data_IF_436980094525
#
_entry.id   IF_436980094525
#
_cell.length_a   1.000
_cell.length_b   1.000
_cell.length_c   1.000
_cell.angle_alpha   90.00
_cell.angle_beta   90.00
_cell.angle_gamma   90.00
#
_symmetry.space_group_name_H-M   'P 1'
#
loop_
_entity.id
_entity.type
_entity.pdbx_description
1 polymer ?
#
# COMPACT_ATOMS: atom_id res chain seq x y z
N UNK A 1 -27.88 -19.14 -70.59
CA UNK A 1 -27.04 -19.89 -69.69
C UNK A 1 -25.42 -19.59 -69.29
N UNK A 2 -25.38 -18.23 -69.22
CA UNK A 2 -24.02 -16.60 -68.76
C UNK A 2 -24.80 -16.61 -67.85
N UNK A 3 -25.74 -16.52 -67.18
CA UNK A 3 -26.35 -15.59 -66.42
C UNK A 3 -27.03 -16.40 -64.89
N UNK A 4 -26.62 -17.81 -65.04
CA UNK A 4 -27.04 -18.75 -63.98
C UNK A 4 -25.09 -18.83 -63.01
N UNK A 5 -24.19 -18.96 -64.10
CA UNK A 5 -23.06 -19.02 -63.01
C UNK A 5 -22.28 -18.21 -62.52
N UNK A 6 -22.71 -16.48 -62.48
CA UNK A 6 -22.20 -15.52 -61.97
C UNK A 6 -23.02 -15.81 -60.60
N UNK A 7 -24.25 -16.15 -60.17
CA UNK A 7 -24.79 -16.16 -59.10
C UNK A 7 -24.03 -17.35 -58.13
N UNK A 8 -23.64 -18.17 -58.67
CA UNK A 8 -23.22 -19.65 -57.74
C UNK A 8 -22.01 -18.95 -57.53
N UNK A 9 -21.11 -17.97 -58.14
CA UNK A 9 -19.79 -17.57 -57.68
C UNK A 9 -19.50 -16.45 -56.59
N UNK A 10 -20.70 -16.29 -56.39
CA UNK A 10 -20.71 -15.11 -55.40
C UNK A 10 -21.27 -15.72 -53.86
N UNK A 11 -21.80 -16.68 -54.23
CA UNK A 11 -22.45 -17.38 -52.83
C UNK A 11 -21.14 -18.15 -51.92
N UNK A 12 -20.03 -18.56 -52.85
CA UNK A 12 -19.28 -19.16 -52.28
C UNK A 12 -17.94 -18.30 -51.99
N UNK A 13 -17.95 -17.08 -51.86
CA UNK A 13 -17.00 -16.06 -51.79
C UNK A 13 -17.20 -15.57 -50.74
N UNK A 14 -18.66 -15.41 -50.19
CA UNK A 14 -18.95 -15.34 -48.70
C UNK A 14 -18.71 -16.27 -47.65
N UNK A 15 -18.25 -17.36 -47.64
CA UNK A 15 -17.77 -18.59 -46.77
C UNK A 15 -16.35 -18.38 -46.24
N UNK A 16 -15.51 -17.61 -46.78
CA UNK A 16 -14.42 -17.72 -46.44
C UNK A 16 -14.07 -16.49 -45.33
N UNK A 17 -13.66 -16.62 -44.42
CA UNK A 17 -13.28 -15.78 -42.86
C UNK A 17 -13.90 -15.50 -42.05
N UNK A 18 -15.10 -16.31 -41.81
CA UNK A 18 -15.50 -16.04 -40.05
C UNK A 18 -14.54 -16.95 -39.29
N UNK A 19 -13.42 -16.73 -39.27
CA UNK A 19 -12.88 -17.36 -37.63
C UNK A 19 -13.65 -16.39 -36.72
N UNK A 20 -14.72 -17.35 -36.35
CA UNK A 20 -15.20 -16.96 -35.30
C UNK A 20 -14.73 -17.09 -34.01
N UNK A 21 -13.97 -15.67 -33.84
CA UNK A 21 -13.62 -15.14 -32.23
C UNK A 21 -14.69 -15.37 -31.35
N UNK A 22 -13.63 -16.11 -30.81
CA UNK A 22 -14.32 -17.29 -29.59
C UNK A 22 -15.28 -15.80 -28.32
N UNK A 23 -16.02 -16.16 -28.03
CA UNK A 23 -16.50 -15.35 -27.06
C UNK A 23 -15.74 -15.64 -25.47
N UNK A 24 -16.20 -13.83 -24.90
CA UNK A 24 -15.25 -14.30 -23.84
C UNK A 24 -15.18 -15.23 -23.06
N UNK A 25 -16.78 -15.83 -22.71
CA UNK A 25 -17.17 -17.05 -21.81
C UNK A 25 -16.32 -18.33 -22.33
N UNK A 26 -16.12 -18.08 -23.77
CA UNK A 26 -15.31 -19.65 -24.50
C UNK A 26 -14.11 -19.23 -24.41
N UNK A 27 -13.61 -17.95 -24.31
CA UNK A 27 -11.58 -17.90 -23.74
C UNK A 27 -11.40 -18.12 -22.23
N UNK A 28 -12.31 -17.94 -21.50
CA UNK A 28 -12.48 -18.49 -19.91
C UNK A 28 -12.49 -20.21 -19.83
N UNK A 29 -13.15 -20.88 -20.53
CA UNK A 29 -13.33 -22.59 -20.51
C UNK A 29 -12.02 -22.59 -21.39
N UNK A 30 -11.67 -22.10 -21.99
CA UNK A 30 -10.46 -22.67 -22.52
C UNK A 30 -9.36 -23.18 -21.84
N UNK A 31 -9.04 -21.94 -20.85
CA UNK A 31 -8.00 -21.84 -19.81
C UNK A 31 -8.58 -23.07 -18.80
N UNK A 32 -9.75 -23.14 -18.28
CA UNK A 32 -10.02 -24.08 -17.34
C UNK A 32 -9.88 -25.61 -18.38
N UNK A 33 -10.34 -25.52 -19.43
CA UNK A 33 -10.09 -26.98 -20.19
C UNK A 33 -8.33 -27.52 -19.75
N UNK A 34 -7.52 -26.57 -20.16
CA UNK A 34 -6.08 -26.41 -20.35
C UNK A 34 -5.98 -27.13 -19.04
N UNK A 35 -6.06 -26.87 -17.71
CA UNK A 35 -5.60 -27.46 -16.63
C UNK A 35 -5.96 -29.12 -16.32
N UNK A 36 -7.30 -28.48 -16.34
CA UNK A 36 -8.12 -30.41 -16.74
C UNK A 36 -7.09 -31.41 -17.38
N UNK A 37 -6.56 -30.72 -18.77
CA UNK A 37 -5.81 -31.44 -19.44
C UNK A 37 -4.33 -32.13 -18.53
N UNK A 38 -3.90 -30.69 -18.11
CA UNK A 38 -2.18 -30.74 -17.31
C UNK A 38 -2.65 -31.85 -15.91
N UNK A 39 -3.78 -31.53 -15.51
CA UNK A 39 -4.15 -33.02 -14.19
C UNK A 39 -4.48 -33.99 -14.74
N UNK A 40 -4.93 -34.20 -15.57
CA UNK A 40 -5.60 -35.42 -16.01
C UNK A 40 -4.63 -36.41 -17.04
N UNK A 41 -3.90 -35.44 -17.73
CA UNK A 41 -2.91 -36.01 -18.92
C UNK A 41 -1.49 -35.93 -18.53
N UNK A 42 -1.09 -34.91 -18.07
CA UNK A 42 0.39 -34.86 -17.93
C UNK A 42 1.18 -35.62 -17.34
N UNK A 43 2.42 -35.93 -17.79
CA UNK A 43 3.42 -37.22 -17.80
C UNK A 43 3.59 -37.21 -16.02
N UNK A 44 3.90 -36.23 -15.61
CA UNK A 44 4.18 -35.81 -14.03
C UNK A 44 3.08 -35.68 -13.04
N UNK A 45 2.79 -35.80 -12.13
CA UNK A 45 2.20 -35.28 -10.90
C UNK A 45 2.58 -33.70 -10.63
N UNK A 46 1.61 -32.60 -10.98
CA UNK A 46 2.25 -31.25 -10.93
C UNK A 46 0.90 -30.80 -10.07
N UNK A 47 1.43 -30.18 -9.05
CA UNK A 47 0.42 -29.08 -8.16
C UNK A 47 0.01 -27.64 -9.08
N UNK A 48 -1.36 -27.59 -9.21
CA UNK A 48 -2.17 -26.94 -9.60
C UNK A 48 -1.70 -25.36 -9.66
N UNK A 49 -1.76 -25.17 -7.80
CA UNK A 49 -1.99 -23.89 -7.26
C UNK A 49 -0.03 -22.71 -7.85
N UNK A 50 0.47 -23.29 -7.94
CA UNK A 50 1.72 -22.73 -8.61
C UNK A 50 1.51 -21.96 -9.82
N UNK A 51 1.03 -22.91 -11.11
CA UNK A 51 0.59 -22.54 -12.30
C UNK A 51 -0.53 -21.79 -12.58
N UNK A 52 -1.98 -21.59 -11.56
CA UNK A 52 -2.63 -20.75 -11.62
C UNK A 52 -2.02 -19.55 -10.76
N UNK A 53 -0.99 -19.58 -10.16
CA UNK A 53 -0.42 -18.14 -9.36
C UNK A 53 0.17 -17.97 -10.80
N UNK A 54 1.08 -18.23 -11.16
CA UNK A 54 1.87 -17.55 -12.45
C UNK A 54 0.92 -17.14 -13.57
N UNK A 55 0.04 -17.48 -14.11
CA UNK A 55 -1.18 -17.83 -15.06
C UNK A 55 -1.90 -16.06 -14.64
N UNK A 56 -1.99 -16.07 -12.84
CA UNK A 56 -2.63 -14.92 -12.89
C UNK A 56 -2.06 -13.65 -12.85
N UNK A 57 0.02 -13.84 -12.47
CA UNK A 57 0.47 -12.59 -12.87
C UNK A 57 0.96 -12.37 -13.90
N UNK A 58 1.16 -13.40 -14.97
CA UNK A 58 1.32 -13.13 -16.56
C UNK A 58 0.13 -12.23 -16.97
N UNK A 59 -1.43 -12.70 -16.62
CA UNK A 59 -2.42 -12.21 -17.56
C UNK A 59 -2.44 -10.63 -16.58
N UNK A 60 -2.39 -10.48 -15.25
CA UNK A 60 -2.33 -8.88 -14.93
C UNK A 60 -0.97 -8.06 -15.25
N UNK A 61 -0.04 -8.67 -15.45
CA UNK A 61 1.17 -7.68 -16.00
C UNK A 61 1.13 -7.12 -17.59
N UNK A 62 0.07 -8.06 -18.16
CA UNK A 62 -0.52 -7.09 -19.56
C UNK A 62 -1.34 -5.79 -19.20
N UNK A 63 -1.79 -5.61 -18.26
CA UNK A 63 -3.05 -4.92 -17.72
C UNK A 63 -2.25 -3.35 -17.78
N UNK A 64 -1.37 -3.20 -16.60
CA UNK A 64 -0.92 -2.36 -16.47
C UNK A 64 0.55 -2.55 -15.43
N UNK A 65 1.22 -1.69 -15.20
CA UNK A 65 2.42 -1.71 -14.36
C UNK A 65 2.37 -1.58 -13.16
N UNK A 66 0.66 -1.34 -12.52
CA UNK A 66 0.45 -1.02 -11.15
C UNK A 66 0.02 -2.29 -9.98
N UNK A 67 -1.08 -2.83 -11.61
CA UNK A 67 -1.78 -4.07 -11.16
C UNK A 67 -1.24 -5.21 -10.64
N UNK A 68 -1.41 -6.05 -9.49
CA UNK A 68 -0.31 -7.06 -9.44
C UNK A 68 -1.29 -8.21 -8.60
N UNK A 69 -0.65 -9.21 -8.39
CA UNK A 69 -1.09 -10.22 -7.90
C UNK A 69 -0.13 -10.00 -6.71
N UNK A 70 -0.76 -10.31 -4.97
CA UNK A 70 -0.62 -10.22 -4.09
C UNK A 70 -0.70 -11.91 -3.10
N UNK A 71 0.54 -12.52 -2.71
CA UNK A 71 0.19 -13.66 -1.79
C UNK A 71 -0.17 -13.42 -0.50
N UNK A 72 -0.48 -14.45 0.16
CA UNK A 72 -1.21 -14.09 1.48
C UNK A 72 -0.23 -12.94 2.94
N UNK A 73 1.08 -13.45 2.62
CA UNK A 73 1.25 -12.71 3.17
C UNK A 73 1.60 -11.18 3.01
N UNK A 74 2.08 -11.01 1.50
CA UNK A 74 2.06 -9.64 0.44
C UNK A 74 0.65 -9.08 1.43
N UNK A 75 -0.86 -9.70 1.42
CA UNK A 75 -1.87 -8.84 1.78
C UNK A 75 -2.21 -8.67 2.79
N UNK A 76 -1.42 -9.86 4.07
CA UNK A 76 -1.33 -9.22 4.98
C UNK A 76 -0.62 -8.24 5.91
N UNK A 77 0.80 -7.41 4.72
CA UNK A 77 1.41 -6.54 4.95
C UNK A 77 0.68 -5.42 4.35
N UNK A 78 0.15 -5.76 3.11
CA UNK A 78 -0.85 -4.34 2.88
C UNK A 78 -2.02 -3.79 3.48
N UNK A 79 -2.82 -4.78 4.12
CA UNK A 79 -3.93 -4.74 5.30
C UNK A 79 -3.11 -3.98 6.49
N UNK A 80 -2.21 -4.43 6.61
CA UNK A 80 -1.28 -3.81 7.86
C UNK A 80 -0.83 -2.42 7.83
N UNK A 81 -0.40 -1.61 6.64
CA UNK A 81 -0.15 -0.63 5.66
C UNK A 81 -1.24 0.19 5.94
N UNK A 82 -2.46 -0.44 5.60
CA UNK A 82 -3.85 0.46 5.34
C UNK A 82 -4.26 1.26 6.76
N UNK A 83 -4.19 -0.25 7.29
CA UNK A 83 -4.84 -0.03 8.64
C UNK A 83 -4.30 1.09 9.72
N UNK A 84 -3.05 1.07 9.57
CA UNK A 84 -2.14 1.39 10.68
C UNK A 84 -1.88 0.22 12.19
N UNK A 85 -2.31 -0.79 12.12
CA UNK A 85 -1.91 -1.83 12.72
C UNK A 85 -1.47 -2.51 12.42
N UNK A 86 -0.54 -3.88 13.34
CA UNK A 86 -0.25 -4.50 12.79
C UNK A 86 0.18 -5.53 14.34
N UNK A 87 -0.12 -6.82 14.52
CA UNK A 87 -0.10 -7.48 15.32
C UNK A 87 0.98 -8.47 15.47
N UNK A 88 2.21 -7.88 16.58
CA UNK A 88 3.40 -8.60 17.02
C UNK A 88 3.55 -7.87 18.64
N UNK A 89 4.97 -7.88 18.57
CA UNK A 89 5.83 -7.36 19.69
C UNK A 89 6.18 -6.03 19.94
N UNK A 90 5.92 -5.36 19.20
CA UNK A 90 6.10 -3.61 19.32
C UNK A 90 7.59 -3.72 19.51
N UNK A 91 8.46 -3.98 18.98
CA UNK A 91 9.93 -2.74 18.68
C UNK A 91 10.07 -2.63 17.50
N UNK A 92 11.44 -1.58 17.39
CA UNK A 92 12.08 -0.92 16.59
C UNK A 92 13.40 -1.26 16.07
N UNK A 93 13.96 -1.78 15.68
CA UNK A 93 15.11 -2.67 15.67
C UNK A 93 16.07 -2.72 14.12
N UNK A 94 17.06 -2.88 14.31
CA UNK A 94 18.23 -2.90 13.30
C UNK A 94 18.73 -4.34 13.18
N UNK A 95 19.07 -4.38 12.03
CA UNK A 95 20.13 -5.69 11.84
C UNK A 95 21.82 -5.15 11.82
N UNK A 96 22.34 -5.20 13.24
CA UNK A 96 23.68 -4.95 13.20
C UNK A 96 24.76 -6.10 13.68
N UNK A 97 25.83 -6.72 12.89
CA UNK A 97 26.57 -7.63 12.55
C UNK A 97 25.66 -9.35 12.94
N UNK A 98 25.49 -9.54 11.86
CA UNK A 98 24.04 -10.62 11.54
C UNK A 98 22.85 -11.05 12.79
N UNK A 99 23.20 -9.58 13.76
CA UNK A 99 22.01 -10.22 14.87
C UNK A 99 20.65 -8.97 14.89
N UNK A 100 19.57 -9.12 15.48
CA UNK A 100 18.95 -7.72 15.72
C UNK A 100 19.27 -7.12 16.98
N UNK A 101 18.82 -6.17 17.38
CA UNK A 101 19.59 -4.98 18.01
C UNK A 101 18.15 -4.17 18.05
N UNK A 102 17.51 -4.06 19.07
CA UNK A 102 16.71 -3.19 19.48
C UNK A 102 17.14 -1.18 19.55
N UNK A 103 16.13 -1.04 18.89
CA UNK A 103 16.66 0.29 19.08
C UNK A 103 15.83 1.01 19.93
N UNK A 104 14.33 0.65 19.95
CA UNK A 104 13.23 1.03 21.15
C UNK A 104 12.16 0.46 21.20
N UNK A 105 11.38 0.23 22.36
CA UNK A 105 10.17 -0.48 22.41
C UNK A 105 8.89 1.09 21.90
N UNK A 106 8.13 0.28 21.27
CA UNK A 106 6.55 0.82 20.96
C UNK A 106 6.10 0.95 22.49
N UNK A 107 5.13 2.62 22.56
CA UNK A 107 4.34 2.84 23.66
C UNK A 107 3.86 2.07 23.42
N UNK A 108 2.83 1.06 25.01
CA UNK A 108 2.11 0.43 25.48
C UNK A 108 2.07 -0.71 24.55
N UNK A 109 3.39 -1.25 24.26
CA UNK A 109 3.34 -2.55 23.46
C UNK A 109 3.52 -3.58 24.57
N UNK A 110 3.76 -5.08 23.82
CA UNK A 110 4.11 -6.10 24.54
C UNK A 110 5.52 -5.97 24.99
N UNK A 111 6.06 -5.64 24.13
CA UNK A 111 7.74 -5.56 24.48
C UNK A 111 8.30 -3.82 25.10
N UNK A 112 7.56 -3.32 25.66
CA UNK A 112 7.38 -2.11 26.80
C UNK A 112 6.99 -2.76 28.05
N UNK A 113 5.53 -3.07 28.14
CA UNK A 113 5.44 -4.52 29.18
C UNK A 113 6.31 -5.24 29.95
N UNK A 114 6.49 -5.81 28.75
CA UNK A 114 8.19 -6.96 29.47
C UNK A 114 9.21 -6.44 29.68
N UNK A 115 9.25 -4.73 29.99
CA UNK A 115 11.17 -4.50 29.35
C UNK A 115 12.19 -4.85 28.70
N UNK A 116 11.65 -5.22 27.61
CA UNK A 116 12.91 -5.05 26.41
C UNK A 116 13.26 -3.14 26.46
N UNK A 117 14.63 -3.75 26.19
CA UNK A 117 15.65 -2.33 26.45
C UNK A 117 16.09 -1.80 25.23
N UNK A 118 16.42 -0.79 24.89
CA UNK A 118 17.41 -0.54 23.61
C UNK A 118 18.48 -1.04 23.88
N UNK A 119 19.19 -1.52 23.14
CA UNK A 119 20.44 -2.30 22.51
C UNK A 119 20.10 -3.53 23.30
N UNK A 120 19.14 -4.28 23.55
CA UNK A 120 19.19 -5.47 23.59
C UNK A 120 19.17 -6.40 22.13
N UNK A 121 20.25 -7.62 22.33
CA UNK A 121 20.81 -8.11 20.71
C UNK A 121 18.68 -9.43 21.30
N UNK A 122 18.71 -9.61 20.37
CA UNK A 122 17.48 -10.98 20.01
C UNK A 122 18.30 -12.05 19.12
N UNK A 123 18.64 -13.11 19.73
CA UNK A 123 19.14 -14.47 19.20
C UNK A 123 18.53 -15.11 18.63
N UNK A 124 17.20 -15.53 18.80
CA UNK A 124 16.16 -16.53 19.07
C UNK A 124 14.85 -15.86 19.31
N UNK A 125 14.31 -16.25 18.04
CA UNK A 125 12.81 -16.40 18.21
C UNK A 125 12.01 -17.93 18.36
N UNK A 126 11.56 -18.50 18.91
CA UNK A 126 10.65 -19.62 19.62
C UNK A 126 11.15 -21.01 19.24
N UNK A 127 12.45 -20.39 20.06
CA UNK A 127 13.91 -21.28 20.49
C UNK A 127 14.41 -21.46 19.11
N UNK A 128 14.43 -20.82 17.55
CA UNK A 128 15.13 -20.87 16.50
C UNK A 128 16.04 -20.36 16.47
N UNK A 129 17.19 -19.94 16.08
CA UNK A 129 18.11 -18.85 15.79
C UNK A 129 17.76 -17.68 15.43
N UNK A 130 17.90 -16.97 14.84
CA UNK A 130 17.77 -15.89 13.95
C UNK A 130 19.14 -15.03 13.74
N UNK A 131 20.02 -15.26 13.81
CA UNK A 131 21.20 -14.65 13.76
C UNK A 131 21.49 -15.58 12.00
N UNK A 132 22.02 -14.20 11.33
CA UNK A 132 22.14 -14.25 10.32
C UNK A 132 21.10 -14.78 8.96
N UNK A 133 20.54 -14.33 9.74
CA UNK A 133 18.46 -14.34 8.72
C UNK A 133 18.22 -12.76 8.05
N UNK A 134 17.66 -13.14 6.93
CA UNK A 134 17.74 -11.72 6.17
C UNK A 134 16.29 -11.14 6.70
N UNK A 135 16.19 -9.72 7.26
CA UNK A 135 15.73 -8.57 8.31
C UNK A 135 13.91 -9.22 8.23
N UNK A 136 13.12 -9.65 6.71
CA UNK A 136 11.88 -9.65 6.36
C UNK A 136 11.76 -11.00 7.10
N UNK A 137 12.32 -12.30 6.90
CA UNK A 137 12.40 -13.41 7.82
C UNK A 137 11.89 -13.23 9.09
N UNK A 138 13.14 -12.23 9.46
CA UNK A 138 12.88 -11.83 11.31
C UNK A 138 11.42 -11.03 11.71
N UNK A 139 11.21 -10.11 10.75
CA UNK A 139 9.70 -9.32 10.87
C UNK A 139 8.59 -10.36 10.77
N UNK A 140 8.59 -11.16 9.33
CA UNK A 140 7.44 -12.71 9.63
C UNK A 140 7.22 -13.07 10.92
N UNK A 141 8.28 -13.30 11.60
CA UNK A 141 8.56 -14.38 12.51
C UNK A 141 8.08 -13.38 14.11
N UNK A 142 8.23 -12.22 14.29
CA UNK A 142 8.25 -11.25 15.15
C UNK A 142 6.68 -10.93 15.33
N UNK A 143 5.91 -11.16 14.32
CA UNK A 143 4.30 -10.80 13.99
C UNK A 143 3.49 -11.91 13.90
N UNK A 144 2.22 -11.85 14.41
CA UNK A 144 1.48 -13.53 14.26
C UNK A 144 -0.20 -12.66 14.85
N UNK A 145 -0.66 -13.71 15.06
CA UNK A 145 -2.10 -13.57 15.57
C UNK A 145 -1.82 -12.81 16.19
N UNK A 146 -2.88 -11.48 17.20
CA UNK A 146 -2.78 -11.24 18.60
C UNK A 146 -3.75 -12.35 19.38
N UNK A 147 -2.70 -12.23 21.14
CA UNK A 147 -2.97 -13.33 22.03
C UNK A 147 -2.01 -14.53 21.71
N UNK A 148 -1.33 -14.26 20.71
CA UNK A 148 -0.56 -15.45 20.79
C UNK A 148 1.00 -15.26 21.56
N UNK A 149 1.38 -16.53 21.90
CA UNK A 149 2.77 -16.39 22.52
C UNK A 149 4.10 -16.56 21.82
N UNK A 150 4.93 -15.33 21.64
CA UNK A 150 6.45 -15.59 21.55
C UNK A 150 7.18 -15.73 22.42
N UNK A 151 8.49 -16.64 22.17
CA UNK A 151 9.68 -16.67 23.39
C UNK A 151 10.71 -15.99 22.49
N UNK A 152 11.62 -15.08 23.04
CA UNK A 152 12.50 -14.50 22.46
C UNK A 152 14.08 -14.79 23.64
N UNK A 153 15.27 -15.06 22.82
CA UNK A 153 16.67 -15.43 23.18
C UNK A 153 17.24 -13.95 22.98
N UNK A 154 17.18 -13.27 24.60
CA UNK A 154 18.12 -11.81 24.59
C UNK A 154 18.93 -11.67 25.08
N UNK A 155 20.56 -11.36 24.63
CA UNK A 155 21.46 -10.92 24.84
C UNK A 155 21.57 -9.76 25.65
N UNK A 156 21.25 -9.58 26.69
CA UNK A 156 21.73 -7.98 27.48
C UNK A 156 22.71 -7.44 28.04
N UNK A 157 23.43 -6.34 28.06
CA UNK A 157 24.91 -5.73 28.28
C UNK A 157 24.44 -5.83 29.57
N UNK A 158 25.26 -6.33 30.41
CA UNK A 158 25.22 -6.90 31.85
C UNK A 158 24.83 -7.77 32.46
N UNK A 159 24.29 -9.08 31.83
CA UNK A 159 23.62 -10.10 31.90
C UNK A 159 24.66 -11.31 31.49
N UNK A 160 25.14 -12.45 32.33
CA UNK A 160 25.65 -13.41 31.93
C UNK A 160 25.64 -14.35 30.97
N UNK A 161 23.88 -14.23 31.36
CA UNK A 161 23.71 -15.35 30.42
C UNK A 161 22.56 -14.56 29.99
N UNK A 162 21.59 -15.80 28.21
CA UNK A 162 20.47 -14.93 27.50
C UNK A 162 19.47 -15.12 28.32
N UNK A 163 18.45 -14.04 28.34
CA UNK A 163 17.48 -13.93 29.20
C UNK A 163 16.20 -14.90 27.88
N UNK A 164 15.30 -15.58 28.45
CA UNK A 164 14.59 -15.90 27.51
C UNK A 164 13.35 -14.92 28.08
N UNK A 165 12.48 -14.91 27.28
CA UNK A 165 11.63 -13.51 27.53
C UNK A 165 10.31 -14.37 26.82
N UNK A 166 9.20 -14.84 27.37
CA UNK A 166 8.16 -14.79 26.59
C UNK A 166 6.79 -13.43 26.18
N UNK A 167 6.63 -13.21 25.41
CA UNK A 167 5.95 -11.97 25.48
C UNK A 167 4.52 -12.80 24.67
N UNK A 168 3.03 -12.22 24.69
CA UNK A 168 2.01 -12.20 24.10
C UNK A 168 1.85 -11.11 22.69
N UNK A 169 1.81 -11.96 21.81
CA UNK A 169 1.57 -10.56 20.98
C UNK A 169 0.20 -9.98 20.66
N UNK A 170 0.55 -8.52 20.40
CA UNK A 170 -0.59 -7.65 20.47
C UNK A 170 -1.00 -6.81 19.45
N UNK A 171 -1.91 -5.80 18.94
CA UNK A 171 -2.26 -5.64 18.08
C UNK A 171 -1.73 -3.73 18.45
N UNK A 172 -0.53 -4.07 18.09
CA UNK A 172 0.83 -2.35 17.54
C UNK A 172 -0.21 -1.69 16.37
N UNK A 173 -0.56 -0.17 17.42
CA UNK A 173 -0.96 0.94 16.47
C UNK A 173 0.74 1.68 15.94
N UNK A 174 0.76 1.79 14.68
CA UNK A 174 2.13 2.41 13.95
C UNK A 174 1.27 3.57 13.56
N UNK A 175 1.63 4.52 14.06
CA UNK A 175 1.54 6.00 13.69
C UNK A 175 1.94 6.23 12.33
N UNK A 176 1.23 6.85 11.82
CA UNK A 176 1.10 7.60 10.46
C UNK A 176 2.34 8.98 10.49
N UNK A 177 2.56 9.41 11.68
CA UNK A 177 3.54 10.18 11.90
C UNK A 177 4.66 9.81 11.93
N UNK A 178 5.74 10.24 11.41
CA UNK A 178 7.31 9.77 12.02
C UNK A 178 8.13 10.79 12.67
N UNK A 179 7.81 12.26 12.35
CA UNK A 179 8.60 13.22 13.63
C UNK A 179 7.20 14.46 13.28
N UNK A 180 6.82 15.07 14.93
CA UNK A 180 6.38 16.42 14.71
C UNK A 180 7.36 17.31 15.67
N UNK A 181 7.69 17.76 15.55
CA UNK A 181 8.17 19.56 16.43
C UNK A 181 7.94 20.37 16.17
N UNK A 182 8.51 21.51 16.99
CA UNK A 182 8.51 23.11 16.60
C UNK A 182 9.75 23.41 16.71
N UNK A 183 10.44 24.55 15.51
CA UNK A 183 11.37 25.04 15.48
C UNK A 183 11.15 26.50 16.06
N UNK A 184 11.02 26.91 17.09
CA UNK A 184 10.71 28.32 17.06
C UNK A 184 8.80 28.66 16.93
N UNK A 185 8.33 29.46 15.89
CA UNK A 185 7.44 29.37 15.42
C UNK A 185 6.86 28.72 14.23
N UNK A 186 7.32 27.75 13.70
CA UNK A 186 7.81 26.76 12.68
C UNK A 186 7.34 25.40 13.04
N UNK A 187 6.60 25.28 13.26
CA UNK A 187 5.77 23.42 12.67
C UNK A 187 6.34 22.37 12.04
N UNK A 188 6.29 21.43 12.37
CA UNK A 188 7.18 20.27 11.70
C UNK A 188 6.25 19.24 11.68
N UNK A 189 5.84 18.71 10.43
CA UNK A 189 4.85 17.22 10.92
C UNK A 189 5.70 16.43 9.54
N UNK A 190 6.49 15.29 9.70
CA UNK A 190 6.08 14.33 8.94
C UNK A 190 5.20 13.24 8.66
N UNK A 191 4.96 12.78 7.67
CA UNK A 191 3.83 11.61 7.76
C UNK A 191 4.25 10.62 6.54
N UNK A 192 4.44 9.49 7.27
CA UNK A 192 5.34 8.36 6.43
C UNK A 192 4.12 7.54 5.69
N UNK A 193 2.52 7.32 5.73
CA UNK A 193 1.74 6.74 5.18
C UNK A 193 0.42 7.33 4.98
N UNK A 194 -0.09 7.13 4.40
CA UNK A 194 -1.82 7.58 4.51
C UNK A 194 -2.36 6.25 4.79
N UNK A 195 -2.20 5.91 6.32
CA UNK A 195 -3.01 5.14 6.91
C UNK A 195 -4.76 5.46 7.59
N UNK A 196 -5.23 4.40 8.12
CA UNK A 196 -6.66 4.92 7.83
C UNK A 196 -6.41 5.97 9.25
N UNK A 197 -5.86 6.01 10.59
CA UNK A 197 -5.99 6.89 11.39
C UNK A 197 -5.29 8.77 11.16
N UNK A 198 -4.42 8.85 10.14
CA UNK A 198 -3.78 9.59 9.87
C UNK A 198 -4.24 11.29 10.23
N UNK A 199 -4.97 11.60 9.63
CA UNK A 199 -6.36 12.71 9.80
C UNK A 199 -5.82 13.00 11.04
N UNK A 200 -6.34 11.78 12.33
CA UNK A 200 -6.69 12.70 13.46
C UNK A 200 -5.42 12.56 14.09
N UNK A 201 -4.48 11.31 14.13
CA UNK A 201 -2.91 11.82 14.30
C UNK A 201 -2.19 12.97 14.31
N UNK A 202 -2.19 13.12 12.78
CA UNK A 202 -1.77 14.98 12.23
C UNK A 202 -2.44 15.75 13.19
N UNK A 203 -3.83 16.10 13.24
CA UNK A 203 -4.53 17.04 14.10
C UNK A 203 -4.17 16.98 15.21
N UNK A 204 -3.59 15.67 16.18
CA UNK A 204 -3.16 15.41 17.45
C UNK A 204 -1.96 16.03 17.83
N UNK A 205 -0.97 15.47 16.51
CA UNK A 205 0.71 16.16 16.61
C UNK A 205 0.52 17.65 16.48
N UNK A 206 -0.22 18.08 15.27
CA UNK A 206 -0.46 19.54 15.30
C UNK A 206 -0.96 20.32 16.65
N UNK A 207 -1.79 19.71 17.05
CA UNK A 207 -2.17 20.58 18.65
C UNK A 207 -0.96 20.60 19.39
N UNK A 208 -0.07 19.38 19.72
CA UNK A 208 1.13 19.22 20.33
C UNK A 208 1.93 20.22 19.99
N UNK A 209 2.08 20.85 19.12
CA UNK A 209 3.20 22.21 18.84
C UNK A 209 2.91 23.07 19.46
N UNK A 210 1.99 23.80 20.08
CA UNK A 210 1.08 24.79 20.63
C UNK A 210 1.60 26.01 19.40
N UNK A 211 1.68 27.31 20.15
CA UNK A 211 1.64 28.18 19.38
C UNK A 211 2.57 28.53 18.01
N UNK A 212 2.06 27.86 16.93
CA UNK A 212 2.97 28.32 15.47
C UNK A 212 2.22 29.24 14.75
N UNK A 213 3.54 29.73 13.64
CA UNK A 213 2.96 31.12 12.78
C UNK A 213 2.94 30.40 11.31
N UNK A 214 3.83 28.87 10.77
CA UNK A 214 3.47 28.51 9.91
C UNK A 214 3.70 27.17 10.27
N UNK A 215 3.05 26.11 8.79
CA UNK A 215 3.88 24.58 9.05
C UNK A 215 4.22 23.93 8.03
N UNK A 216 5.16 23.18 8.33
CA UNK A 216 5.92 22.29 7.05
C UNK A 216 4.98 20.82 7.28
N UNK A 217 4.68 20.31 6.37
CA UNK A 217 4.20 19.23 6.01
C UNK A 217 5.31 18.39 4.81
N UNK A 218 5.73 17.30 5.75
CA UNK A 218 7.01 16.84 4.98
C UNK A 218 6.17 15.34 4.56
N UNK A 219 6.23 15.13 3.34
CA UNK A 219 5.53 13.64 2.73
C UNK A 219 7.11 13.24 1.46
N UNK A 220 7.88 13.52 1.62
CA UNK A 220 8.87 12.88 1.41
C UNK A 220 9.19 11.55 1.79
N UNK A 221 9.35 10.46 0.52
CA UNK A 221 9.66 9.23 0.86
C UNK A 221 8.05 8.75 1.21
N UNK A 222 7.25 8.97 1.07
CA UNK A 222 5.79 8.87 1.60
C UNK A 222 5.41 8.26 0.15
N UNK A 223 5.24 6.62 -0.21
CA UNK A 223 4.62 6.14 -1.18
C UNK A 223 2.93 6.48 -1.26
N UNK A 224 2.62 7.16 0.12
CA UNK A 224 1.04 7.21 -0.12
C UNK A 224 0.41 5.81 0.97
N UNK A 225 -1.00 5.67 0.31
CA UNK A 225 -1.73 4.97 1.22
C UNK A 225 -3.35 4.71 0.65
N UNK A 226 -4.10 5.19 1.75
CA UNK A 226 -5.68 4.71 1.22
C UNK A 226 -6.06 6.45 0.64
N UNK A 227 -6.82 6.39 -0.28
CA UNK A 227 -7.38 7.87 -0.77
C UNK A 227 -8.07 8.14 0.27
N UNK A 228 -8.93 7.30 0.74
CA UNK A 228 -10.10 7.94 1.84
C UNK A 228 -9.50 8.59 3.25
N UNK A 229 -7.86 8.32 3.35
CA UNK A 229 -7.13 8.85 4.25
C UNK A 229 -6.07 9.93 3.93
N UNK A 230 -5.92 10.22 2.44
CA UNK A 230 -5.98 11.75 1.83
C UNK A 230 -6.72 12.22 1.46
N UNK A 231 -7.61 12.01 1.49
CA UNK A 231 -9.25 13.07 1.29
C UNK A 231 -9.16 13.58 2.84
N UNK A 232 -9.48 12.36 3.79
CA UNK A 232 -9.53 13.13 5.35
C UNK A 232 -8.29 14.48 5.60
N UNK A 233 -7.03 13.79 5.45
CA UNK A 233 -5.69 14.74 5.76
C UNK A 233 -5.76 16.27 4.92
N UNK A 234 -6.11 15.79 3.81
CA UNK A 234 -6.15 17.34 2.69
C UNK A 234 -7.23 18.31 3.54
N UNK A 235 -8.65 17.28 3.72
CA UNK A 235 -9.51 18.37 4.20
C UNK A 235 -9.46 18.81 5.85
N UNK A 236 -8.16 18.90 6.21
CA UNK A 236 -8.13 20.09 7.36
C UNK A 236 -7.80 21.42 6.89
N UNK A 237 -7.50 20.98 5.89
CA UNK A 237 -6.83 22.61 4.71
C UNK A 237 -7.96 23.29 4.16
N UNK A 238 -8.51 22.47 3.67
CA UNK A 238 -9.33 23.31 2.53
C UNK A 238 -10.89 23.43 2.87
N UNK A 239 -11.52 24.45 2.19
CA UNK A 239 -12.63 25.13 2.73
C UNK A 239 -14.00 24.09 2.08
N UNK A 240 -15.28 24.12 2.47
CA UNK A 240 -16.21 23.99 2.12
C UNK A 240 -16.78 24.13 0.81
N UNK A 241 -16.74 22.67 0.27
CA UNK A 241 -17.16 23.37 -1.52
C UNK A 241 -15.72 22.78 -2.42
N UNK A 242 -14.91 22.88 -2.17
CA UNK A 242 -13.43 22.68 -2.43
C UNK A 242 -13.39 21.20 -2.83
N UNK A 243 -12.75 20.86 -4.22
CA UNK A 243 -12.96 19.70 -5.04
C UNK A 243 -11.26 19.54 -4.15
N UNK A 244 -11.16 18.15 -3.85
CA UNK A 244 -9.55 17.31 -3.01
C UNK A 244 -9.30 16.64 -4.05
N UNK A 245 -10.07 15.78 -5.48
CA UNK A 245 -9.77 15.14 -6.10
C UNK A 245 -10.67 14.55 -6.94
N UNK A 246 -10.69 14.11 -8.41
CA UNK A 246 -11.93 13.22 -9.02
C UNK A 246 -11.39 12.06 -9.68
N UNK A 247 -11.77 11.09 -9.57
CA UNK A 247 -11.90 9.75 -9.87
C UNK A 247 -12.57 8.82 -10.63
N UNK A 248 -11.86 9.03 -12.03
CA UNK A 248 -12.79 8.60 -13.52
C UNK A 248 -12.44 7.11 -13.65
N UNK A 249 -13.67 6.65 -13.83
CA UNK A 249 -13.22 4.89 -13.82
C UNK A 249 -14.25 4.39 -14.97
N UNK A 250 -14.72 3.17 -15.57
CA UNK A 250 -15.49 2.70 -16.56
C UNK A 250 -16.47 3.19 -16.64
N UNK A 251 -16.92 3.95 -17.24
CA UNK A 251 -18.21 4.59 -17.24
C UNK A 251 -18.68 5.53 -15.77
N UNK A 252 -18.36 5.44 -15.06
CA UNK A 252 -18.57 6.97 -13.82
C UNK A 252 -17.53 7.78 -13.52
N UNK A 253 -17.51 8.71 -13.57
CA UNK A 253 -16.88 9.87 -12.51
C UNK A 253 -17.23 9.97 -10.94
N UNK A 254 -16.40 9.97 -9.70
CA UNK A 254 -16.76 10.28 -8.76
C UNK A 254 -15.38 11.60 -8.33
N UNK A 255 -16.60 12.35 -7.66
CA UNK A 255 -15.91 14.10 -7.22
C UNK A 255 -15.74 13.54 -5.55
N UNK A 256 -14.74 13.74 -5.12
CA UNK A 256 -14.52 14.19 -3.77
C UNK A 256 -14.33 16.12 -2.97
N UNK A 257 -15.29 16.20 -2.51
CA UNK A 257 -15.21 17.67 -2.27
C UNK A 257 -15.29 17.85 -0.47
N UNK A 258 -15.53 18.95 -0.32
CA UNK A 258 -14.89 18.91 1.46
C UNK A 258 -16.66 19.71 1.86
N UNK A 259 -16.91 18.64 2.40
CA UNK A 259 -18.79 19.13 3.29
C UNK A 259 -18.67 19.87 4.17
N UNK A 260 -17.61 19.88 4.74
CA UNK A 260 -17.24 21.34 5.60
C UNK A 260 -15.96 21.79 5.94
N UNK A 261 -15.83 23.02 6.71
CA UNK A 261 -14.68 23.84 6.57
C UNK A 261 -13.77 23.03 7.00
N UNK A 262 -12.32 23.16 7.06
CA UNK A 262 -11.09 22.35 7.83
C UNK A 262 -10.82 23.08 8.94
N UNK A 263 -10.38 22.33 9.70
CA UNK A 263 -9.66 23.36 10.85
C UNK A 263 -8.57 24.20 10.65
N UNK A 264 -7.29 23.77 9.63
CA UNK A 264 -6.34 24.48 9.67
C UNK A 264 -6.50 25.43 8.23
N UNK A 265 -7.54 25.94 8.08
CA UNK A 265 -7.63 26.96 6.70
C UNK A 265 -6.64 27.96 6.44
N UNK A 266 -6.29 28.77 7.90
CA UNK A 266 -5.36 30.15 7.91
C UNK A 266 -3.87 29.66 7.82
N UNK A 267 -3.28 28.85 8.85
CA UNK A 267 -1.95 28.49 9.07
C UNK A 267 -1.02 28.17 7.70
N UNK A 268 0.11 29.54 7.29
CA UNK A 268 0.37 29.52 6.25
C UNK A 268 1.18 27.89 5.95
N UNK A 269 1.25 27.43 4.77
CA UNK A 269 1.51 25.80 4.53
C UNK A 269 2.67 25.50 3.39
N UNK A 270 3.74 24.80 4.03
CA UNK A 270 4.68 24.75 3.18
C UNK A 270 4.55 22.70 2.88
N UNK A 271 4.86 21.84 1.77
CA UNK A 271 4.15 20.75 1.59
C UNK A 271 5.65 20.31 1.18
N UNK A 272 6.71 19.03 2.05
CA UNK A 272 7.79 18.85 0.91
C UNK A 272 7.46 17.43 0.06
N UNK A 273 8.15 17.69 -0.77
CA UNK A 273 7.69 16.30 -1.63
C UNK A 273 9.11 15.92 -2.30
N UNK A 274 9.10 14.78 -2.61
CA UNK A 274 10.16 13.93 -3.60
C UNK A 274 9.97 13.00 -4.49
N UNK A 275 10.81 12.45 -5.54
CA UNK A 275 10.32 11.48 -6.37
C UNK A 275 9.76 9.82 -5.58
N UNK A 276 9.87 9.67 -4.66
CA UNK A 276 9.41 8.88 -3.78
C UNK A 276 8.07 9.46 -3.04
N UNK A 277 7.34 10.52 -3.23
CA UNK A 277 6.18 10.76 -2.73
C UNK A 277 4.86 10.10 -3.90
N UNK A 278 3.92 9.36 -3.85
CA UNK A 278 3.71 8.48 -4.62
C UNK A 278 1.78 8.79 -4.39
N UNK A 279 0.87 8.30 -5.14
CA UNK A 279 -0.29 8.29 -4.78
C UNK A 279 -1.17 9.30 -3.92
N UNK A 280 -1.25 9.15 -2.82
CA UNK A 280 -2.10 9.45 -1.62
C UNK A 280 -1.39 11.13 -1.24
N UNK A 281 0.23 10.58 -1.51
CA UNK A 281 0.96 11.62 -1.57
C UNK A 281 0.77 13.45 -2.42
N UNK A 282 0.16 12.68 -3.82
CA UNK A 282 -0.16 13.84 -4.99
C UNK A 282 -1.43 13.75 -4.96
N UNK A 283 -2.09 13.25 -4.11
CA UNK A 283 -3.56 13.70 -3.97
C UNK A 283 -3.12 15.44 -3.34
N UNK A 284 -2.78 14.82 -1.77
CA UNK A 284 -2.59 15.79 -0.98
C UNK A 284 -1.72 16.91 -1.41
N UNK A 285 -0.43 17.16 -2.56
CA UNK A 285 0.03 18.06 -2.85
C UNK A 285 -0.51 18.60 -3.73
N UNK A 286 -1.16 17.43 -4.82
CA UNK A 286 -1.99 18.34 -5.79
C UNK A 286 -2.75 19.31 -5.23
N UNK A 287 -3.77 18.59 -4.24
CA UNK A 287 -4.64 19.64 -4.21
C UNK A 287 -4.68 20.95 -3.30
N UNK A 288 -3.44 20.63 -2.15
CA UNK A 288 -2.84 22.08 -1.87
C UNK A 288 -2.44 22.54 -2.77
N UNK A 289 -1.74 22.36 -3.95
CA UNK A 289 -1.63 23.31 -5.19
C UNK A 289 -2.55 23.96 -6.00
N UNK A 290 -3.23 23.18 -6.20
CA UNK A 290 -4.52 23.79 -7.17
C UNK A 290 -5.51 24.67 -6.47
N UNK A 291 -5.41 24.57 -5.02
CA UNK A 291 -5.90 25.49 -4.62
C UNK A 291 -5.68 26.94 -4.10
N UNK A 292 -4.27 27.06 -4.72
CA UNK A 292 -3.54 27.74 -3.78
C UNK A 292 -3.31 28.01 -2.38
N UNK A 293 -3.11 27.03 -1.67
CA UNK A 293 -3.54 27.04 -0.16
C UNK A 293 -2.21 27.02 0.26
N UNK A 294 -0.96 26.32 -0.35
CA UNK A 294 -0.08 26.50 0.38
C UNK A 294 0.90 26.35 -0.83
N UNK A 295 2.25 26.31 -0.42
CA UNK A 295 3.71 26.12 -1.26
C UNK A 295 3.75 25.12 -1.15
N UNK A 296 4.14 24.20 -2.35
CA UNK A 296 5.08 22.58 -2.38
C UNK A 296 6.28 23.10 -3.02
N UNK A 297 7.04 22.38 -2.27
CA UNK A 297 8.57 22.34 -2.24
C UNK A 297 9.41 21.26 -2.74
N UNK A 298 10.26 20.89 -3.30
CA UNK A 298 11.01 19.59 -3.50
C UNK A 298 10.93 19.39 -5.16
N UNK A 299 11.30 18.28 -5.33
CA UNK A 299 11.22 17.29 -6.25
C UNK A 299 9.75 16.81 -7.05
N UNK A 300 10.00 16.50 -8.52
CA UNK A 300 8.93 16.07 -9.04
C UNK A 300 8.59 15.02 -8.61
N UNK A 301 7.11 14.75 -7.84
CA UNK A 301 6.80 13.39 -7.46
C UNK A 301 6.58 11.96 -8.23
N UNK A 302 6.73 10.43 -7.49
CA UNK A 302 6.07 9.43 -8.50
C UNK A 302 5.51 9.77 -9.60
N UNK A 303 4.35 10.12 -9.85
CA UNK A 303 3.48 9.82 -10.50
C UNK A 303 2.82 8.82 -10.83
N UNK A 304 2.11 8.40 -9.77
CA UNK A 304 0.87 7.23 -9.77
C UNK A 304 -0.37 7.88 -9.03
N UNK A 305 -1.09 7.96 -10.63
CA UNK A 305 -2.60 8.73 -10.48
C UNK A 305 -3.92 7.16 -10.94
N UNK A 306 -3.11 6.30 -10.18
CA UNK A 306 -4.27 5.98 -10.34
C UNK A 306 -4.81 5.05 -9.21
N UNK A 307 -6.21 4.68 -8.89
CA UNK A 307 -6.59 3.78 -8.25
C UNK A 307 -7.06 2.63 -8.58
N UNK A 308 -6.28 1.99 -7.61
CA UNK A 308 -6.41 0.53 -7.10
C UNK A 308 -7.23 -0.27 -6.26
N UNK A 309 -8.08 -1.20 -6.44
CA UNK A 309 -8.91 -2.14 -5.54
C UNK A 309 -8.12 -3.01 -5.53
N UNK A 310 -8.55 -3.96 -4.05
CA UNK A 310 -7.38 -4.63 -3.84
C UNK A 310 -8.62 -5.76 -3.41
N UNK A 311 -8.80 -6.83 -4.26
CA UNK A 311 -9.78 -8.16 -4.39
C UNK A 311 -9.44 -9.15 -3.57
N UNK A 312 -9.68 -9.96 -2.55
CA UNK A 312 -9.59 -10.75 -1.98
C UNK A 312 -9.87 -12.11 -2.86
N UNK A 313 -8.80 -13.11 -2.62
CA UNK A 313 -9.54 -14.73 -2.96
C UNK A 313 -9.26 -15.21 -1.75
N UNK A 314 -10.11 -16.82 -1.79
CA UNK A 314 -10.54 -17.53 -1.00
C UNK A 314 -9.61 -18.13 -0.31
N UNK A 315 -8.50 -18.39 -0.79
CA UNK A 315 -6.89 -18.61 -0.13
C UNK A 315 -6.42 -17.80 0.91
N UNK A 316 -6.56 -16.43 0.80
CA UNK A 316 -5.83 -15.20 1.37
C UNK A 316 -4.77 -14.34 0.94
N UNK A 317 -4.79 -14.72 -0.63
CA UNK A 317 -4.18 -14.35 -1.45
C UNK A 317 -4.84 -12.86 -1.64
N UNK A 318 -4.58 -12.29 -2.95
CA UNK A 318 -5.35 -11.12 -3.35
C UNK A 318 -4.73 -10.35 -4.66
N UNK A 319 -5.47 -9.71 -5.56
CA UNK A 319 -5.48 -8.91 -6.37
C UNK A 319 -5.28 -7.19 -6.69
N UNK A 320 -4.71 -6.55 -6.58
CA UNK A 320 -4.38 -4.89 -6.58
C UNK A 320 -4.77 -4.65 -7.95
N UNK A 321 -6.13 -4.00 -8.25
CA UNK A 321 -6.61 -3.73 -9.83
C UNK A 321 -6.80 -2.83 -10.03
N UNK A 322 -6.34 -2.00 -11.29
CA UNK A 322 -6.46 -0.52 -11.00
C UNK A 322 -7.95 -0.36 -11.53
N UNK A 323 -8.15 0.35 -11.45
CA UNK A 323 -10.19 0.50 -11.37
C UNK A 323 -10.59 1.95 -11.63
N UNK A 324 -9.50 2.89 -11.96
CA UNK A 324 -9.81 4.16 -12.41
C UNK A 324 -8.04 5.26 -12.37
N UNK A 325 -8.66 6.26 -12.72
CA UNK A 325 -7.56 7.43 -12.72
C UNK A 325 -8.17 8.27 -11.88
N UNK A 326 -7.15 8.74 -11.24
CA UNK A 326 -7.42 10.48 -10.73
C UNK A 326 -6.84 11.29 -11.34
N UNK A 327 -7.23 12.93 -11.29
CA UNK A 327 -7.36 13.95 -11.16
C UNK A 327 -7.37 15.00 -10.06
N UNK A 328 -6.47 15.82 -9.92
CA UNK A 328 -5.87 16.73 -9.22
C UNK A 328 -7.55 17.91 -9.50
N UNK A 329 -7.84 18.75 -8.56
CA UNK A 329 -8.90 19.75 -8.53
C UNK A 329 -9.01 20.58 -10.28
N UNK A 330 -7.40 20.75 -10.23
CA UNK A 330 -8.02 21.37 -12.04
C UNK A 330 -7.98 20.83 -13.08
N UNK A 331 -8.17 19.80 -12.73
CA UNK A 331 -8.04 18.32 -14.25
C UNK A 331 -7.04 17.99 -14.52
N UNK A 332 -5.92 18.42 -13.38
CA UNK A 332 -4.08 17.69 -14.10
C UNK A 332 -4.59 16.32 -13.87
N UNK A 333 -3.78 15.24 -14.68
CA UNK A 333 -3.60 14.31 -14.41
C UNK A 333 -2.00 13.88 -14.43
N UNK A 334 -1.73 13.05 -12.96
CA UNK A 334 -0.46 12.74 -12.61
C UNK A 334 -0.52 11.73 -12.77
N UNK A 335 -0.96 10.45 -13.60
CA UNK A 335 0.06 9.14 -13.74
C UNK A 335 0.72 9.79 -14.66
N UNK A 336 2.25 9.40 -14.74
CA UNK A 336 3.49 9.14 -15.38
C UNK A 336 3.00 8.47 -16.91
N UNK A 337 3.37 8.78 -17.79
CA UNK A 337 2.84 7.93 -19.14
C UNK A 337 3.86 6.69 -19.01
N UNK A 338 3.26 5.46 -19.05
CA UNK A 338 4.22 4.35 -19.39
C UNK A 338 3.25 3.48 -20.60
N UNK A 339 4.67 2.71 -21.19
CA UNK A 339 4.45 1.87 -22.42
C UNK A 339 3.91 0.47 -21.65
N UNK A 340 2.87 0.28 -22.37
CA UNK A 340 2.34 -1.04 -22.66
C UNK A 340 3.08 -2.49 -23.29
#
# INVERSE_FOLDING_TARGET
MKRFAILILGLVATCLSASAQLSQQQQIQKLNYLYQQIRNNYVDDVPLEPLVEEAIIATIKELDPHSSYLTREEMSALRTRLSGEFAGVGIRYLMHNDTLVVRTTLANSPAERAKILPNDRIISIDNRTIIAIPTDSVATLLRGKPNTDVSLGIIRRGKDKPLNITLKRDNIESSAISAAFSLGDVGYISVSTFSKPVASEFYSAYKALGDIECLIVDLRDNAGGAITSAIDLTGLFLRKGDVIVSTEGRGNTTIYDKKKDGPLLDIPLVVLINENSASASEIFAGAIQDHDRGVVVGHTSFGKGLVQRVLDLKDGSGVCLTIARYKTPSGRVIQRPYSM
#
